data_IF_950119836926
#
_entry.id   IF_950119836926
#
_cell.length_a   1.000
_cell.length_b   1.000
_cell.length_c   1.000
_cell.angle_alpha   90.00
_cell.angle_beta   90.00
_cell.angle_gamma   90.00
#
_symmetry.space_group_name_H-M   'P 1'
#
loop_
_entity.id
_entity.type
_entity.pdbx_description
1 polymer ?
#
# COMPACT_ATOMS: atom_id res chain seq x y z
N UNK A 1 22.77 24.29 34.50
CA UNK A 1 22.03 22.59 34.15
C UNK A 1 20.85 22.34 32.89
N UNK A 2 20.92 22.63 32.04
CA UNK A 2 20.12 22.31 30.55
C UNK A 2 20.04 20.94 30.43
N UNK A 3 19.28 19.92 31.06
CA UNK A 3 18.85 18.61 30.68
C UNK A 3 18.64 18.63 28.90
N UNK A 4 19.54 18.33 27.89
CA UNK A 4 19.13 18.18 26.53
C UNK A 4 18.55 16.87 26.61
N UNK A 5 17.31 16.85 26.60
CA UNK A 5 16.44 15.51 25.90
C UNK A 5 16.74 14.91 24.82
N UNK A 6 17.76 13.67 24.98
CA UNK A 6 17.62 12.60 24.56
C UNK A 6 16.71 12.25 23.37
N UNK A 7 16.36 12.57 22.72
CA UNK A 7 15.46 12.04 22.18
C UNK A 7 15.32 10.66 21.70
N UNK A 8 14.20 9.75 22.14
CA UNK A 8 14.16 8.75 22.53
C UNK A 8 14.48 8.17 20.49
N UNK A 9 15.60 7.17 20.67
CA UNK A 9 15.60 6.42 19.33
C UNK A 9 14.74 5.49 19.70
N UNK A 10 13.39 5.98 18.26
CA UNK A 10 12.57 5.26 17.84
C UNK A 10 13.43 3.66 17.51
N UNK A 11 13.67 2.87 17.79
CA UNK A 11 13.99 1.89 16.87
C UNK A 11 13.22 1.16 16.01
N UNK A 12 13.11 1.11 14.99
CA UNK A 12 12.32 0.36 13.66
C UNK A 12 11.98 -0.55 13.56
N UNK A 13 11.33 -1.06 14.39
CA UNK A 13 11.00 -2.58 14.51
C UNK A 13 11.11 -3.09 12.69
N UNK A 14 11.69 -4.00 12.13
CA UNK A 14 11.19 -4.57 11.03
C UNK A 14 9.88 -5.36 11.38
N UNK A 15 9.09 -5.57 10.14
CA UNK A 15 7.66 -5.71 10.13
C UNK A 15 7.84 -6.81 8.72
N UNK A 16 6.99 -7.72 9.00
CA UNK A 16 7.52 -8.88 8.12
C UNK A 16 6.59 -8.24 7.08
N UNK A 17 6.64 -7.75 6.11
CA UNK A 17 5.45 -7.49 4.71
C UNK A 17 4.20 -8.14 4.53
N UNK A 18 3.81 -9.33 5.13
CA UNK A 18 2.25 -9.62 5.23
C UNK A 18 1.33 -8.92 6.28
N UNK A 19 2.38 -8.82 7.43
CA UNK A 19 1.48 -8.16 8.65
C UNK A 19 1.26 -6.89 8.33
N UNK A 20 1.45 -5.58 7.30
CA UNK A 20 1.37 -4.43 6.27
C UNK A 20 -0.47 -5.09 5.86
N UNK A 21 -0.32 -5.91 5.49
CA UNK A 21 -1.34 -6.36 4.20
C UNK A 21 -2.29 -6.79 5.52
N UNK A 22 -2.24 -7.51 6.05
CA UNK A 22 -3.30 -7.62 7.10
C UNK A 22 -3.86 -6.22 7.97
N UNK A 23 -2.59 -5.50 8.12
CA UNK A 23 -3.42 -4.08 8.62
C UNK A 23 -3.91 -3.46 7.75
N UNK A 24 -4.13 -3.18 6.42
CA UNK A 24 -4.40 -2.72 5.71
C UNK A 24 -5.84 -3.19 5.37
N UNK A 25 -6.16 -4.59 5.38
CA UNK A 25 -7.11 -5.71 5.28
C UNK A 25 -8.36 -5.06 6.79
N UNK A 26 -7.64 -5.28 7.74
CA UNK A 26 -8.25 -4.86 9.14
C UNK A 26 -8.62 -3.35 9.60
N UNK A 27 -8.04 -2.57 9.21
CA UNK A 27 -8.20 -1.21 9.54
C UNK A 27 -9.11 -0.82 7.89
N UNK A 28 -9.46 -1.31 6.79
CA UNK A 28 -10.20 -1.06 5.97
C UNK A 28 -9.77 0.22 5.08
N UNK A 29 -7.81 -0.11 4.77
CA UNK A 29 -7.38 1.23 5.04
C UNK A 29 -7.72 1.24 3.41
N UNK A 30 -7.96 2.69 2.88
CA UNK A 30 -7.74 2.89 1.24
C UNK A 30 -6.30 2.93 1.22
N UNK A 31 -5.54 1.85 -0.05
CA UNK A 31 -4.41 2.20 -0.54
C UNK A 31 -4.44 2.30 -2.19
N UNK A 32 -3.40 2.84 -2.68
CA UNK A 32 -2.74 2.70 -4.38
C UNK A 32 -1.41 1.42 -4.51
N UNK A 33 -2.13 0.93 -5.26
CA UNK A 33 -1.41 0.01 -6.04
C UNK A 33 -0.38 0.69 -7.80
N UNK A 34 0.39 -0.10 -6.94
CA UNK A 34 1.43 0.98 -8.36
C UNK A 34 1.57 -0.41 -9.13
N UNK A 35 1.18 -0.58 -10.53
CA UNK A 35 1.47 -1.71 -11.44
C UNK A 35 2.84 -1.27 -11.92
N UNK A 36 3.47 -2.23 -12.81
CA UNK A 36 4.79 -2.97 -13.90
C UNK A 36 4.96 -3.87 -14.11
N UNK A 37 5.20 -4.10 -15.18
CA UNK A 37 5.28 -5.36 -15.69
C UNK A 37 6.09 -7.06 -15.10
N UNK A 38 6.66 -6.31 -14.16
CA UNK A 38 7.70 -6.65 -13.77
C UNK A 38 7.12 -7.25 -11.69
N UNK A 39 5.83 -7.80 -11.75
CA UNK A 39 5.37 -7.84 -10.16
C UNK A 39 6.42 -8.65 -9.23
N UNK A 40 6.28 -8.07 -8.39
CA UNK A 40 7.79 -9.12 -7.26
C UNK A 40 6.42 -10.63 -6.76
N UNK A 41 5.48 -10.43 -6.99
CA UNK A 41 4.86 -11.94 -6.35
C UNK A 41 3.64 -12.38 -7.40
N UNK A 42 4.06 -13.76 -7.74
CA UNK A 42 2.80 -14.44 -8.45
C UNK A 42 1.63 -14.67 -7.70
N UNK A 43 1.50 -15.17 -5.99
CA UNK A 43 0.70 -15.57 -4.73
C UNK A 43 0.12 -14.59 -5.01
N UNK A 44 0.52 -13.07 -4.85
CA UNK A 44 -0.46 -11.76 -4.25
C UNK A 44 -1.37 -11.21 -5.06
N UNK A 45 -2.47 -12.63 -5.72
CA UNK A 45 -3.60 -11.88 -6.02
C UNK A 45 -4.33 -10.66 -4.88
N UNK A 46 -4.88 -9.81 -5.26
CA UNK A 46 -5.44 -9.13 -4.29
C UNK A 46 -7.52 -8.53 -4.72
N UNK A 47 -8.21 -8.58 -3.89
CA UNK A 47 -9.40 -8.58 -4.33
C UNK A 47 -9.58 -6.86 -3.56
N UNK A 48 -9.85 -5.84 -4.71
CA UNK A 48 -10.09 -4.87 -4.27
C UNK A 48 -11.65 -4.14 -4.26
N UNK A 49 -12.14 -3.20 -3.02
CA UNK A 49 -12.96 -3.13 -3.37
C UNK A 49 -13.08 -1.53 -4.02
N UNK A 50 -14.08 -0.77 -4.19
CA UNK A 50 -14.51 0.94 -4.54
C UNK A 50 -13.00 1.01 -5.52
N UNK A 51 -12.74 0.35 -6.36
CA UNK A 51 -11.13 0.49 -7.09
C UNK A 51 -11.51 1.48 -7.83
N UNK A 52 -10.43 2.07 -8.32
CA UNK A 52 -10.43 3.28 -9.05
C UNK A 52 -8.83 3.03 -10.24
N UNK A 53 -8.78 3.43 -11.10
CA UNK A 53 -7.88 3.40 -12.01
C UNK A 53 -7.59 4.63 -12.06
N UNK A 54 -5.81 5.13 -11.72
CA UNK A 54 -5.85 6.67 -11.46
C UNK A 54 -4.42 6.64 -12.86
N UNK A 55 -4.98 7.89 -13.42
CA UNK A 55 -3.78 8.17 -14.57
C UNK A 55 -2.61 9.18 -14.17
N UNK A 56 -1.32 8.91 -14.04
CA UNK A 56 -0.48 9.93 -13.15
C UNK A 56 0.09 10.96 -13.63
N UNK A 57 -0.45 11.01 -15.32
CA UNK A 57 -0.22 12.10 -15.84
C UNK A 57 -1.21 13.20 -16.12
N UNK A 58 -2.50 12.65 -16.32
CA UNK A 58 -3.72 13.54 -16.73
C UNK A 58 -4.56 13.75 -15.13
N UNK A 59 -3.98 13.04 -14.30
CA UNK A 59 -5.06 12.84 -12.85
C UNK A 59 -6.56 12.57 -13.01
N UNK A 60 -6.53 11.96 -14.07
CA UNK A 60 -8.13 11.36 -14.59
C UNK A 60 -8.05 9.98 -13.41
N UNK A 61 -9.39 9.79 -12.74
CA UNK A 61 -9.75 8.87 -12.18
C UNK A 61 -11.31 7.83 -12.98
N UNK A 62 -11.08 6.49 -13.28
CA UNK A 62 -11.94 6.09 -13.62
C UNK A 62 -12.42 4.77 -12.71
N UNK A 63 -13.52 4.48 -12.50
CA UNK A 63 -14.24 3.64 -11.11
C UNK A 63 -14.41 2.56 -11.87
N UNK A 64 -13.74 1.64 -10.93
CA UNK A 64 -13.62 0.23 -11.94
C UNK A 64 -14.82 -0.97 -10.65
N UNK A 65 -15.07 -0.31 -9.32
CA UNK A 65 -16.12 -0.83 -8.74
C UNK A 65 -14.63 -2.56 -7.79
N UNK A 66 -15.75 -3.52 -8.07
CA UNK A 66 -14.84 -4.67 -7.54
C UNK A 66 -14.65 -5.46 -8.59
N UNK A 67 -12.85 -5.42 -8.38
CA UNK A 67 -11.68 -5.90 -8.83
C UNK A 67 -10.88 -6.99 -8.48
N UNK A 68 -10.29 -8.06 -8.58
CA UNK A 68 -9.38 -8.82 -8.56
C UNK A 68 -8.36 -8.33 -9.53
N UNK A 69 -7.30 -8.14 -8.64
CA UNK A 69 -5.78 -7.62 -9.24
C UNK A 69 -5.21 -8.66 -9.46
N UNK A 70 -4.32 -8.77 -10.21
CA UNK A 70 -3.18 -10.65 -10.53
C UNK A 70 -1.82 -9.85 -9.57
N UNK A 71 -1.01 -10.76 -8.99
CA UNK A 71 -0.16 -10.30 -7.95
C UNK A 71 1.29 -10.43 -8.76
N UNK A 72 0.88 -10.63 -9.69
CA UNK A 72 2.27 -10.41 -10.95
C UNK A 72 2.55 -8.89 -12.02
N UNK A 73 1.62 -8.36 -11.28
CA UNK A 73 1.27 -6.98 -11.86
C UNK A 73 2.09 -6.05 -10.69
N UNK A 74 1.72 -6.19 -9.33
CA UNK A 74 1.95 -5.27 -8.58
C UNK A 74 3.76 -5.20 -7.77
N UNK A 75 3.75 -4.08 -8.10
CA UNK A 75 5.46 -2.99 -7.76
C UNK A 75 5.39 -3.01 -6.30
N UNK A 76 4.33 -2.05 -6.09
CA UNK A 76 4.35 -1.17 -4.53
C UNK A 76 3.18 -1.39 -3.86
N UNK A 77 2.74 -1.16 -2.62
CA UNK A 77 1.96 -1.11 -2.32
C UNK A 77 1.85 -0.27 -1.05
N UNK A 78 0.71 1.14 -1.47
CA UNK A 78 1.10 2.31 -0.59
C UNK A 78 -0.50 2.68 0.29
N UNK A 79 -0.08 2.68 1.41
CA UNK A 79 -1.19 3.60 2.62
C UNK A 79 -2.06 4.85 1.74
N UNK A 80 -2.61 5.29 1.05
CA UNK A 80 -3.30 6.76 0.98
C UNK A 80 -3.59 7.03 1.95
N UNK A 81 -3.04 8.31 3.01
CA UNK A 81 -3.34 9.02 4.03
C UNK A 81 -3.56 10.36 3.75
N UNK A 82 -5.19 10.33 3.73
CA UNK A 82 -5.33 11.79 3.47
C UNK A 82 -4.66 12.62 4.79
#
# INVERSE_FOLDING_TARGET
MAYRGQGQKVQKVMVQPINLIFRYLQNRSRIQVWLYEQGFDEYMNLVLDDAEEVHMKTKNRKPLGRIMLKGDNITLLQSVSN
#
